data_IF_722707795365
#
_entry.id   IF_722707795365
#
_cell.length_a   1.000
_cell.length_b   1.000
_cell.length_c   1.000
_cell.angle_alpha   90.00
_cell.angle_beta   90.00
_cell.angle_gamma   90.00
#
_symmetry.space_group_name_H-M   'P 1'
#
loop_
_entity.id
_entity.type
_entity.pdbx_description
1 polymer ?
#
# COMPACT_ATOMS: atom_id res chain seq x y z
N UNK A 1 -9.20 17.03 -2.51
CA UNK A 1 -8.23 15.53 -2.22
C UNK A 1 -7.99 15.28 -0.90
N UNK A 2 -7.84 14.36 -0.15
CA UNK A 2 -8.00 13.54 0.90
C UNK A 2 -6.14 13.63 1.13
N UNK A 3 -5.69 14.09 2.26
CA UNK A 3 -4.07 13.93 2.62
C UNK A 3 -3.91 12.68 3.15
N UNK A 4 -2.58 12.02 2.51
CA UNK A 4 -2.30 10.74 2.88
C UNK A 4 -0.73 10.73 3.23
N UNK A 5 -0.32 10.53 3.67
CA UNK A 5 1.00 10.43 5.01
C UNK A 5 1.65 9.46 4.06
N UNK A 6 2.58 8.92 3.94
CA UNK A 6 3.56 8.22 3.32
C UNK A 6 4.87 8.15 4.09
N UNK A 7 5.00 6.98 5.03
CA UNK A 7 6.21 6.65 5.97
C UNK A 7 6.35 5.61 6.12
N UNK A 8 8.22 5.76 5.96
CA UNK A 8 9.13 4.27 5.82
C UNK A 8 9.46 4.55 7.29
N UNK A 9 8.99 2.95 7.57
CA UNK A 9 9.71 2.29 8.85
C UNK A 9 10.87 1.49 8.73
N UNK A 10 11.70 1.03 9.51
CA UNK A 10 12.59 0.27 9.48
C UNK A 10 12.07 -1.45 9.43
N UNK A 11 11.35 -1.67 10.55
CA UNK A 11 10.81 -2.89 11.07
C UNK A 11 9.41 -2.91 11.29
N UNK A 12 8.64 -3.67 10.91
CA UNK A 12 7.23 -3.96 11.44
C UNK A 12 6.76 -4.10 12.97
N UNK A 13 5.73 -3.73 13.40
CA UNK A 13 5.55 -4.48 14.76
C UNK A 13 5.67 -5.48 15.28
N UNK A 14 5.03 -6.29 14.21
CA UNK A 14 5.17 -7.97 14.25
C UNK A 14 5.27 -8.04 13.20
N UNK A 15 6.11 -9.62 13.20
CA UNK A 15 6.70 -10.53 11.26
C UNK A 15 5.15 -10.69 10.37
N UNK A 16 5.97 -10.51 9.20
CA UNK A 16 5.09 -10.28 8.07
C UNK A 16 4.08 -9.48 7.51
N UNK A 17 4.45 -8.80 7.90
CA UNK A 17 3.87 -7.45 7.98
C UNK A 17 4.98 -6.29 6.90
N UNK A 18 4.37 -6.37 5.21
CA UNK A 18 4.74 -5.33 4.66
C UNK A 18 4.29 -4.07 4.34
N UNK A 19 3.37 -3.07 4.82
CA UNK A 19 2.77 -2.08 4.62
C UNK A 19 1.74 -2.09 5.75
N UNK A 20 1.28 -1.01 5.83
CA UNK A 20 -0.13 -0.91 7.30
C UNK A 20 -0.57 0.31 6.48
N UNK A 21 -1.98 0.67 6.37
CA UNK A 21 -2.70 1.57 6.18
C UNK A 21 -3.59 1.86 7.93
N UNK A 22 -3.62 3.23 7.89
CA UNK A 22 -3.59 3.70 9.08
C UNK A 22 -5.04 4.77 9.17
N UNK A 23 -6.33 4.65 9.13
CA UNK A 23 -7.18 5.93 9.05
C UNK A 23 -8.76 5.18 8.44
N UNK A 24 -9.25 5.83 8.15
CA UNK A 24 -10.88 5.44 7.59
C UNK A 24 -10.60 5.92 6.32
N UNK A 25 -11.04 4.40 5.22
CA UNK A 25 -10.99 4.15 3.94
C UNK A 25 -12.43 5.43 3.54
N UNK A 26 -12.22 6.01 2.10
CA UNK A 26 -12.97 7.30 1.79
C UNK A 26 -14.46 6.89 1.83
N UNK A 27 -14.52 5.27 2.02
CA UNK A 27 -16.11 5.07 1.61
C UNK A 27 -16.92 5.12 2.57
N UNK A 28 -15.90 4.81 3.94
CA UNK A 28 -16.92 5.17 5.13
C UNK A 28 -16.92 6.22 6.07
N UNK A 29 -16.22 7.16 5.11
CA UNK A 29 -16.33 8.61 5.99
C UNK A 29 -17.37 9.48 6.06
N UNK A 30 -17.80 10.29 7.18
CA UNK A 30 -18.68 10.82 7.65
C UNK A 30 -17.63 12.15 6.79
N UNK A 31 -18.70 13.22 6.67
CA UNK A 31 -18.45 14.79 6.54
C UNK A 31 -17.15 15.44 7.69
N UNK A 32 -17.72 14.72 8.67
CA UNK A 32 -16.34 15.45 10.23
C UNK A 32 -15.66 14.55 10.25
N UNK A 33 -15.41 13.71 9.83
CA UNK A 33 -14.06 12.64 9.87
C UNK A 33 -12.95 13.08 8.73
N UNK A 34 -13.84 13.69 7.68
CA UNK A 34 -12.79 14.60 6.66
C UNK A 34 -11.87 15.48 7.12
N UNK A 35 -12.19 16.26 8.21
CA UNK A 35 -11.46 17.09 8.52
C UNK A 35 -10.88 16.67 10.03
N UNK A 36 -10.80 15.18 10.03
CA UNK A 36 -9.87 14.41 10.80
C UNK A 36 -8.35 13.81 10.55
N UNK A 37 -7.32 13.27 11.32
CA UNK A 37 -6.27 13.16 11.16
C UNK A 37 -6.17 12.48 9.66
N UNK A 38 -4.67 13.08 9.06
CA UNK A 38 -4.48 12.22 7.48
C UNK A 38 -4.87 10.83 7.85
N UNK A 39 -4.94 9.93 6.73
CA UNK A 39 -4.85 8.90 6.80
C UNK A 39 -3.41 8.42 6.54
N UNK A 40 -2.50 7.48 7.31
CA UNK A 40 -0.99 7.41 7.02
C UNK A 40 -1.25 5.77 6.32
N UNK A 41 -0.18 5.69 5.26
CA UNK A 41 0.55 4.58 5.02
C UNK A 41 1.97 4.58 5.36
N UNK A 42 2.00 3.01 5.81
CA UNK A 42 3.43 2.72 6.50
C UNK A 42 3.76 1.62 5.77
N UNK A 43 5.42 2.12 4.90
CA UNK A 43 5.73 1.06 4.18
C UNK A 43 6.54 0.97 5.20
N UNK A 44 7.17 -1.14 5.30
CA UNK A 44 8.19 -1.50 6.58
C UNK A 44 9.56 -1.99 5.47
N UNK A 45 10.96 -0.71 5.32
CA UNK A 45 11.75 -1.35 4.57
C UNK A 45 12.38 -2.63 4.71
N UNK A 46 12.75 -2.89 6.04
CA UNK A 46 13.42 -4.02 6.43
C UNK A 46 12.91 -5.56 5.59
N UNK A 47 11.90 -5.65 6.05
CA UNK A 47 10.89 -7.11 5.32
C UNK A 47 11.02 -6.74 3.67
N UNK A 48 11.05 -5.82 3.01
CA UNK A 48 11.39 -5.28 1.70
C UNK A 48 12.79 -6.02 1.18
N UNK A 49 13.55 -5.19 1.79
CA UNK A 49 15.09 -5.54 0.89
C UNK A 49 15.76 -6.62 1.95
N UNK A 50 14.81 -7.71 2.66
CA UNK A 50 15.35 -9.35 3.03
C UNK A 50 14.78 -9.93 1.70
N UNK A 51 13.61 -9.90 1.33
CA UNK A 51 12.69 -10.38 0.44
C UNK A 51 13.43 -9.83 -1.22
N UNK A 52 14.05 -9.06 -1.27
CA UNK A 52 14.33 -8.71 -3.07
C UNK A 52 15.73 -9.39 -3.20
N UNK A 53 15.87 -9.62 -4.40
CA UNK A 53 17.27 -10.31 -4.13
C UNK A 53 17.57 -8.90 -5.48
N UNK A 54 16.84 -8.47 -6.29
CA UNK A 54 17.96 -7.34 -6.70
C UNK A 54 17.15 -5.83 -6.35
N UNK A 55 18.18 -4.93 -7.14
CA UNK A 55 17.34 -3.37 -6.68
C UNK A 55 16.08 -3.13 -7.71
N UNK A 56 15.86 -3.99 -8.41
CA UNK A 56 14.86 -3.73 -9.69
C UNK A 56 13.55 -4.51 -8.72
N UNK A 57 13.19 -5.51 -8.06
CA UNK A 57 13.12 -6.43 -7.55
C UNK A 57 12.26 -5.68 -6.42
N UNK A 58 13.20 -5.32 -5.56
CA UNK A 58 12.95 -4.12 -4.12
C UNK A 58 11.82 -3.11 -4.70
N UNK A 59 11.96 -2.57 -5.85
CA UNK A 59 11.47 -1.86 -6.63
C UNK A 59 9.72 -1.53 -6.44
N UNK A 60 9.83 -3.05 -7.48
CA UNK A 60 8.88 -3.51 -7.80
C UNK A 60 7.99 -4.12 -6.36
N UNK A 61 8.45 -4.83 -5.26
CA UNK A 61 7.72 -5.14 -3.88
C UNK A 61 7.17 -3.81 -3.50
N UNK A 62 7.85 -2.68 -3.45
CA UNK A 62 7.56 -1.51 -2.79
C UNK A 62 6.08 -0.86 -3.30
N UNK A 63 6.26 -0.70 -4.41
CA UNK A 63 5.20 -0.41 -5.51
C UNK A 63 3.53 -1.15 -5.60
N UNK A 64 4.17 -2.37 -5.38
CA UNK A 64 3.19 -3.72 -5.07
C UNK A 64 2.87 -3.12 -3.69
N UNK A 65 3.55 -3.07 -2.79
CA UNK A 65 2.54 -3.02 -1.23
C UNK A 65 2.36 -1.37 -0.97
N UNK A 66 2.72 -0.67 -1.73
CA UNK A 66 1.88 0.67 -1.51
C UNK A 66 0.41 0.67 -2.49
N UNK A 67 0.91 -0.01 -3.48
CA UNK A 67 -0.80 0.10 -4.23
C UNK A 67 -1.21 -0.87 -3.48
N UNK A 68 -1.02 -1.93 -2.78
CA UNK A 68 -2.18 -2.44 -1.36
C UNK A 68 -2.81 -1.58 -0.75
N UNK A 69 -2.01 -0.81 0.02
CA UNK A 69 -2.41 -0.27 0.86
C UNK A 69 -3.50 0.98 0.26
N UNK A 70 -2.74 1.41 -1.00
CA UNK A 70 -3.61 2.66 -1.36
C UNK A 70 -4.92 1.82 -1.44
N UNK A 71 -5.03 0.80 -2.22
CA UNK A 71 -6.44 0.00 -2.34
C UNK A 71 -7.58 0.40 -0.95
N UNK A 72 -6.98 -0.01 0.15
CA UNK A 72 -7.85 0.27 1.29
C UNK A 72 -8.00 1.22 1.28
N UNK A 73 -7.38 2.29 1.41
CA UNK A 73 -7.62 3.56 1.82
C UNK A 73 -8.55 3.80 0.82
N UNK A 74 -9.33 3.76 -0.51
CA UNK A 74 -10.39 3.64 -1.32
C UNK A 74 -11.34 2.55 -1.20
N UNK A 75 -11.44 1.69 0.04
CA UNK A 75 -12.75 0.95 0.89
C UNK A 75 -12.62 -0.20 0.22
N UNK A 76 -11.19 -0.65 -0.33
CA UNK A 76 -11.35 -1.94 -0.89
C UNK A 76 -11.22 -3.20 0.10
N UNK A 77 -11.73 -4.12 0.44
CA UNK A 77 -11.81 -5.07 1.09
C UNK A 77 -10.77 -6.05 0.14
N UNK A 78 -10.17 -6.90 1.52
CA UNK A 78 -9.03 -7.75 1.26
C UNK A 78 -9.57 -8.90 -0.61
N UNK A 79 -10.53 -9.55 -0.26
CA UNK A 79 -10.73 -10.44 -1.80
C UNK A 79 -10.92 -9.38 -2.89
N UNK A 80 -11.78 -7.98 -2.71
CA UNK A 80 -11.54 -7.17 -4.04
C UNK A 80 -9.97 -6.77 -4.04
N UNK A 81 -9.56 -6.57 -3.34
CA UNK A 81 -8.21 -5.99 -3.34
C UNK A 81 -7.01 -7.01 -4.01
N UNK A 82 -7.05 -7.90 -3.72
CA UNK A 82 -6.88 -9.04 -4.44
C UNK A 82 -6.98 -9.92 -5.84
N UNK A 83 -8.33 -9.45 -5.60
CA UNK A 83 -8.93 -9.82 -7.52
C UNK A 83 -8.39 -9.01 -8.15
N UNK A 84 -8.21 -7.54 -7.85
CA UNK A 84 -7.43 -6.33 -8.78
C UNK A 84 -5.98 -6.23 -8.73
N UNK A 85 -5.30 -7.24 -7.92
CA UNK A 85 -4.09 -7.68 -8.33
C UNK A 85 -3.78 -8.53 -9.01
N UNK A 86 -4.40 -9.44 -9.09
CA UNK A 86 -4.32 -10.56 -10.04
C UNK A 86 -4.82 -9.99 -11.35
N UNK A 87 -5.85 -8.95 -11.79
CA UNK A 87 -6.17 -8.52 -13.26
C UNK A 87 -4.94 -7.41 -13.50
N UNK A 88 -4.43 -6.93 -12.31
CA UNK A 88 -2.91 -6.45 -12.76
C UNK A 88 -1.90 -6.65 -12.83
N UNK A 89 -1.72 -7.81 -12.67
CA UNK A 89 -0.70 -9.20 -12.53
C UNK A 89 -0.85 -9.40 -14.14
N UNK A 90 -1.68 -9.78 -14.65
CA UNK A 90 -2.37 -10.51 -16.16
C UNK A 90 -1.67 -9.38 -17.10
N UNK A 91 -1.88 -8.17 -16.49
CA UNK A 91 -1.30 -7.17 -17.79
C UNK A 91 -0.03 -6.97 -17.96
N UNK A 92 0.79 -6.96 -19.05
CA UNK A 92 2.03 -6.61 -19.76
C UNK A 92 2.60 -5.25 -18.67
N UNK A 93 3.48 -5.38 -18.54
CA UNK A 93 4.24 -4.22 -17.75
C UNK A 93 4.95 -3.26 -19.42
N UNK A 94 4.39 -2.38 -19.82
CA UNK A 94 5.00 -1.96 -20.74
C UNK A 94 6.58 -0.49 -19.96
N UNK A 95 7.36 -1.25 -19.92
CA UNK A 95 8.43 -0.56 -19.83
C UNK A 95 9.18 0.90 -20.89
N UNK A 96 9.10 1.67 -20.49
CA UNK A 96 9.77 3.18 -21.25
C UNK A 96 11.18 2.19 -21.74
N UNK A 97 11.47 2.03 -22.50
CA UNK A 97 13.18 1.93 -22.95
C UNK A 97 13.84 2.86 -23.27
#
# INVERSE_FOLDING_TARGET
>A
MQNVAIVVEPEPPRPGLLGLYQGRPLANRSVFESFAMPDKITIYQGPHERMARTPAELEQMVADTLWHEIAHHFGMDEPRVRRAERERAKRPIRRRD
#
